data_IF_348420086510
#
_entry.id   IF_348420086510
#
_cell.length_a   1.000
_cell.length_b   1.000
_cell.length_c   1.000
_cell.angle_alpha   90.00
_cell.angle_beta   90.00
_cell.angle_gamma   90.00
#
_symmetry.space_group_name_H-M   'P 1'
#
loop_
_entity.id
_entity.type
_entity.pdbx_description
1 polymer ?
#
# COMPACT_ATOMS: atom_id res chain seq x y z
N UNK A 1 -11.43 14.12 12.05
CA UNK A 1 -9.91 14.66 11.99
C UNK A 1 -9.35 13.76 10.48
N UNK A 2 -9.61 14.39 9.24
CA UNK A 2 -9.10 13.75 7.66
C UNK A 2 -10.04 14.53 7.00
N UNK A 3 -9.12 14.94 6.12
CA UNK A 3 -10.02 15.84 4.84
C UNK A 3 -9.99 14.29 3.71
N UNK A 4 -11.25 14.14 3.16
CA UNK A 4 -11.68 13.61 2.03
C UNK A 4 -11.05 13.64 1.03
N UNK A 5 -10.23 15.11 0.44
CA UNK A 5 -9.60 15.27 0.00
C UNK A 5 -8.36 14.25 -0.81
N UNK A 6 -7.68 14.47 -1.83
CA UNK A 6 -6.74 13.75 -2.33
C UNK A 6 -5.75 14.50 -3.13
N UNK A 7 -4.68 13.81 -3.30
CA UNK A 7 -3.73 14.70 -4.43
C UNK A 7 -3.73 13.49 -5.34
N UNK A 8 -3.66 14.12 -6.57
CA UNK A 8 -3.70 13.36 -8.21
C UNK A 8 -3.24 13.97 -8.78
N UNK A 9 -2.76 13.13 -10.15
CA UNK A 9 -1.78 13.43 -11.21
C UNK A 9 -2.70 13.88 -12.29
N UNK A 10 -3.78 14.83 -11.75
CA UNK A 10 -5.03 14.98 -12.89
C UNK A 10 -5.71 15.40 -12.25
N UNK A 11 -6.67 16.90 -12.90
CA UNK A 11 -7.51 17.63 -11.77
C UNK A 11 -9.03 16.82 -11.66
N UNK A 12 -8.81 16.52 -9.92
CA UNK A 12 -9.83 15.98 -9.56
C UNK A 12 -11.10 16.88 -9.84
N UNK A 13 -11.67 16.68 -10.71
CA UNK A 13 -12.97 17.39 -11.85
C UNK A 13 -14.10 16.12 -10.89
N UNK A 14 -14.32 16.68 -9.98
CA UNK A 14 -16.19 16.45 -9.60
C UNK A 14 -17.16 17.39 -10.21
N UNK A 15 -16.89 17.88 -11.28
CA UNK A 15 -17.80 18.24 -12.57
C UNK A 15 -18.04 17.11 -13.38
N UNK A 16 -19.65 17.05 -13.67
CA UNK A 16 -19.66 16.49 -14.67
C UNK A 16 -18.71 16.43 -16.42
N UNK A 17 -18.29 15.17 -16.34
CA UNK A 17 -17.94 14.95 -17.82
C UNK A 17 -19.44 15.18 -18.69
N UNK A 18 -19.94 16.53 -18.98
CA UNK A 18 -20.63 16.28 -20.31
C UNK A 18 -20.81 16.17 -21.36
N UNK A 19 -21.57 14.77 -21.94
CA UNK A 19 -21.50 14.30 -22.96
C UNK A 19 -20.36 14.70 -24.12
N UNK A 20 -19.36 13.10 -24.13
CA UNK A 20 -19.29 12.68 -24.89
C UNK A 20 -20.45 12.00 -26.14
N UNK A 21 -20.60 12.52 -27.19
CA UNK A 21 -21.84 11.80 -28.06
C UNK A 21 -21.95 10.64 -28.23
N UNK A 22 -22.34 9.84 -27.88
CA UNK A 22 -23.10 8.51 -27.86
C UNK A 22 -22.98 8.21 -29.53
N UNK A 23 -22.30 7.30 -29.89
CA UNK A 23 -21.77 7.11 -30.94
C UNK A 23 -23.37 6.37 -31.31
N UNK A 24 -24.07 7.03 -32.61
CA UNK A 24 -25.22 7.26 -32.69
C UNK A 24 -25.45 5.11 -32.64
N UNK A 25 -26.49 5.00 -31.69
CA UNK A 25 -27.87 3.61 -31.83
C UNK A 25 -28.55 4.14 -32.81
N UNK A 26 -28.45 3.52 -33.81
CA UNK A 26 -29.33 3.68 -34.82
C UNK A 26 -30.20 2.61 -34.67
N UNK A 27 -31.86 2.91 -34.29
CA UNK A 27 -32.60 1.88 -33.97
C UNK A 27 -33.06 0.47 -34.76
N UNK A 28 -32.78 -0.35 -34.76
CA UNK A 28 -33.74 -1.31 -34.76
C UNK A 28 -34.27 -1.64 -36.44
N UNK A 29 -33.23 -2.49 -37.44
CA UNK A 29 -34.42 -3.41 -38.27
C UNK A 29 -33.86 -4.89 -37.58
N UNK A 30 -35.13 -5.62 -37.18
CA UNK A 30 -35.13 -7.33 -36.85
C UNK A 30 -34.24 -8.32 -37.32
N UNK A 31 -33.14 -8.78 -36.97
CA UNK A 31 -32.70 -10.18 -37.04
C UNK A 31 -31.92 -10.36 -35.84
N UNK A 32 -32.71 -11.72 -35.23
CA UNK A 32 -32.06 -12.18 -34.29
C UNK A 32 -30.36 -12.91 -33.86
N UNK A 33 -29.20 -11.55 -33.56
CA UNK A 33 -28.28 -11.86 -32.85
C UNK A 33 -28.14 -12.58 -31.62
N UNK A 34 -27.72 -13.01 -31.14
CA UNK A 34 -27.26 -13.62 -29.78
C UNK A 34 -26.19 -12.82 -29.61
N UNK A 35 -26.39 -11.96 -28.74
CA UNK A 35 -25.77 -10.82 -28.54
C UNK A 35 -25.02 -11.93 -27.51
N UNK A 36 -23.92 -12.77 -27.19
CA UNK A 36 -22.81 -13.45 -26.78
C UNK A 36 -22.13 -12.07 -26.22
N UNK A 37 -22.79 -11.69 -24.92
CA UNK A 37 -22.08 -11.11 -23.99
C UNK A 37 -20.69 -11.94 -23.29
N UNK A 38 -20.00 -12.15 -23.87
CA UNK A 38 -18.55 -12.48 -23.69
C UNK A 38 -17.66 -11.52 -22.71
N UNK A 39 -18.51 -11.22 -21.70
CA UNK A 39 -17.61 -10.27 -20.45
C UNK A 39 -16.02 -10.72 -20.54
N UNK A 40 -15.34 -10.51 -20.95
CA UNK A 40 -13.86 -10.82 -21.05
C UNK A 40 -13.41 -10.17 -19.52
N UNK A 41 -12.80 -11.40 -18.96
CA UNK A 41 -12.39 -11.15 -18.10
C UNK A 41 -11.01 -10.99 -18.27
N UNK A 42 -10.56 -9.65 -17.33
CA UNK A 42 -9.15 -9.10 -17.50
C UNK A 42 -8.46 -9.71 -16.08
N UNK A 43 -7.06 -10.01 -16.38
CA UNK A 43 -6.43 -10.31 -15.11
C UNK A 43 -5.23 -8.92 -15.03
N UNK A 44 -5.44 -8.50 -13.71
CA UNK A 44 -4.54 -6.99 -13.68
C UNK A 44 -3.49 -7.41 -12.19
N UNK A 45 -1.75 -6.97 -12.29
CA UNK A 45 -1.23 -7.77 -11.35
C UNK A 45 -1.27 -6.48 -10.21
N UNK A 46 -1.45 -6.60 -9.16
CA UNK A 46 -1.26 -5.75 -7.60
C UNK A 46 0.13 -5.89 -6.70
N UNK A 47 0.64 -4.85 -6.85
CA UNK A 47 2.21 -4.83 -6.12
C UNK A 47 1.51 -3.56 -5.31
N UNK A 48 1.40 -4.58 -3.78
CA UNK A 48 1.09 -3.98 -2.37
C UNK A 48 2.65 -3.64 -2.02
N UNK A 49 3.26 -2.47 -1.04
CA UNK A 49 4.15 -2.09 -0.17
C UNK A 49 3.60 -1.23 1.17
N UNK A 50 4.39 -1.67 2.13
CA UNK A 50 4.07 -0.99 3.30
C UNK A 50 5.52 -0.89 3.91
N UNK A 51 5.71 0.49 4.55
CA UNK A 51 7.07 1.00 5.17
C UNK A 51 6.61 1.85 6.26
N UNK A 52 7.35 1.75 7.69
CA UNK A 52 7.17 2.20 8.62
C UNK A 52 8.44 2.86 8.04
N UNK A 53 8.67 4.51 8.07
CA UNK A 53 9.83 5.41 7.93
C UNK A 53 10.29 5.76 8.82
N UNK A 54 9.65 5.58 10.63
CA UNK A 54 10.46 5.92 11.90
C UNK A 54 10.70 7.67 11.73
N UNK A 55 9.55 7.88 11.03
CA UNK A 55 9.61 9.98 11.21
C UNK A 55 10.70 10.66 10.43
N UNK A 56 11.36 9.60 9.11
CA UNK A 56 12.31 10.01 8.87
C UNK A 56 12.37 10.63 7.58
N UNK A 57 12.57 11.85 6.99
CA UNK A 57 12.13 12.35 5.76
C UNK A 57 13.07 11.69 4.78
N UNK A 58 11.90 11.31 3.55
CA UNK A 58 13.29 11.13 2.26
C UNK A 58 14.44 11.69 1.85
N UNK A 59 15.19 11.07 1.88
CA UNK A 59 16.38 11.84 0.93
C UNK A 59 16.39 11.81 -0.29
N UNK A 60 16.56 12.46 -1.26
CA UNK A 60 16.79 12.60 -2.49
C UNK A 60 17.81 11.33 -3.07
N UNK A 61 18.78 10.84 -2.18
CA UNK A 61 19.65 9.75 -2.45
C UNK A 61 19.20 8.48 -2.56
N UNK A 62 18.06 8.36 -1.81
CA UNK A 62 17.28 7.33 -1.53
C UNK A 62 16.66 6.61 -3.22
N UNK A 63 17.17 5.22 -3.39
CA UNK A 63 16.90 4.21 -4.21
C UNK A 63 15.90 4.01 -3.88
N UNK A 64 14.42 4.19 -4.99
CA UNK A 64 13.49 3.68 -4.64
C UNK A 64 13.02 2.46 -5.75
N UNK A 65 14.34 2.09 -6.67
CA UNK A 65 14.11 0.64 -7.05
C UNK A 65 14.49 -0.50 -6.32
N UNK A 66 14.68 -0.75 -5.06
CA UNK A 66 15.13 -1.76 -4.83
C UNK A 66 13.76 -2.14 -3.23
N UNK A 67 13.10 -0.92 -3.63
CA UNK A 67 11.69 -0.98 -3.28
C UNK A 67 10.44 -1.24 -3.90
N UNK A 68 10.85 -1.45 -5.20
CA UNK A 68 9.74 -1.81 -6.64
C UNK A 68 10.38 -3.12 -7.07
N UNK A 69 11.18 -3.63 -6.53
CA UNK A 69 11.46 -4.91 -7.02
C UNK A 69 11.69 -5.42 -8.69
N UNK A 70 11.63 -4.08 -9.26
CA UNK A 70 11.71 -3.69 -10.48
C UNK A 70 12.79 -4.27 -11.19
N UNK A 71 13.92 -5.09 -10.88
CA UNK A 71 14.91 -5.43 -11.41
C UNK A 71 15.07 -7.05 -11.49
N UNK A 72 13.79 -7.59 -11.13
CA UNK A 72 13.88 -8.92 -11.46
C UNK A 72 12.05 -9.58 -11.82
N UNK A 73 11.23 -8.65 -12.35
CA UNK A 73 9.70 -9.15 -12.80
C UNK A 73 9.10 -7.99 -13.44
N UNK A 74 8.26 -8.79 -14.18
CA UNK A 74 7.24 -8.62 -15.19
C UNK A 74 6.76 -7.57 -14.49
N UNK A 75 6.40 -6.32 -15.01
CA UNK A 75 5.78 -4.98 -14.46
C UNK A 75 4.59 -5.25 -14.27
N UNK A 76 3.92 -4.80 -12.80
CA UNK A 76 2.92 -4.67 -12.29
C UNK A 76 1.37 -3.62 -12.90
N UNK A 77 0.57 -3.73 -13.17
CA UNK A 77 0.03 -2.88 -13.46
C UNK A 77 -1.01 -1.78 -12.59
N UNK A 78 -0.61 -1.63 -11.26
CA UNK A 78 -1.01 -1.02 -9.98
C UNK A 78 0.14 -1.28 -8.90
N UNK A 79 0.25 -0.57 -8.47
CA UNK A 79 1.44 -0.07 -7.46
C UNK A 79 0.76 0.80 -6.43
N UNK A 80 0.64 -0.04 -5.17
CA UNK A 80 0.01 0.74 -3.76
C UNK A 80 1.74 0.82 -2.58
N UNK A 81 1.60 1.82 -2.48
CA UNK A 81 2.48 2.21 -1.21
C UNK A 81 1.75 2.98 -0.04
N UNK A 82 1.86 2.29 0.85
CA UNK A 82 1.36 2.81 2.18
C UNK A 82 2.60 2.82 3.30
N UNK A 83 2.41 3.89 3.94
CA UNK A 83 3.72 4.61 4.96
C UNK A 83 3.14 4.80 6.14
N UNK A 84 3.52 4.62 6.92
CA UNK A 84 4.13 4.85 8.32
C UNK A 84 5.06 5.81 9.20
N UNK A 85 4.53 6.71 9.97
CA UNK A 85 5.16 7.22 10.38
C UNK A 85 6.13 8.60 9.30
N UNK A 86 5.32 8.73 8.72
CA UNK A 86 6.04 9.88 7.74
C UNK A 86 6.43 11.17 7.98
N UNK A 87 5.83 11.78 8.96
CA UNK A 87 6.30 12.81 9.69
C UNK A 87 6.70 12.24 11.28
N UNK A 88 7.91 13.05 11.98
CA UNK A 88 7.94 13.40 12.98
C UNK A 88 6.77 13.61 13.92
N UNK A 89 6.46 12.78 15.56
CA UNK A 89 5.58 13.01 15.87
C UNK A 89 6.04 14.23 16.75
N UNK A 90 5.45 15.50 16.10
CA UNK A 90 5.85 16.87 16.87
C UNK A 90 4.04 17.06 16.95
N UNK A 91 3.65 17.50 18.18
CA UNK A 91 2.44 18.53 18.72
C UNK A 91 1.84 19.45 17.07
N UNK A 92 2.91 19.91 16.47
CA UNK A 92 2.29 20.61 15.14
C UNK A 92 2.24 19.79 13.82
N UNK A 93 2.79 18.55 14.08
CA UNK A 93 2.35 17.49 12.94
C UNK A 93 1.09 17.13 12.83
N UNK A 94 0.72 16.87 14.57
CA UNK A 94 -0.37 16.12 15.01
C UNK A 94 -1.92 17.04 14.85
N UNK A 95 -1.48 18.23 15.03
CA UNK A 95 -2.60 19.26 15.38
C UNK A 95 -2.37 20.30 13.71
N UNK A 96 -1.70 20.72 13.30
CA UNK A 96 -1.18 21.57 12.70
C UNK A 96 -1.94 20.99 10.89
N UNK A 97 -1.92 21.60 10.13
CA UNK A 97 -2.32 21.33 8.58
C UNK A 97 -1.61 20.30 8.33
N UNK A 98 -1.88 19.12 6.74
CA UNK A 98 -1.55 18.25 6.66
C UNK A 98 -0.09 19.04 5.55
N UNK A 99 1.32 18.32 5.96
CA UNK A 99 2.28 18.88 5.70
C UNK A 99 2.59 18.03 4.34
N UNK A 100 2.13 18.57 3.14
CA UNK A 100 2.44 17.44 2.05
C UNK A 100 3.89 18.24 1.32
N UNK A 101 4.16 18.70 1.85
CA UNK A 101 5.78 18.67 0.91
C UNK A 101 6.38 17.32 1.09
N UNK A 102 6.36 16.50 2.19
CA UNK A 102 7.13 15.35 2.55
C UNK A 102 6.18 14.05 1.86
N UNK A 103 5.17 14.41 1.60
CA UNK A 103 4.41 13.36 0.76
C UNK A 103 4.35 13.81 -0.31
N UNK A 104 4.75 14.99 -1.39
CA UNK A 104 5.37 15.11 -2.32
C UNK A 104 6.64 14.65 -2.88
N UNK A 105 7.44 14.59 -1.79
CA UNK A 105 9.30 14.22 -2.28
C UNK A 105 8.71 12.90 -2.17
N UNK A 106 8.09 12.29 -1.47
CA UNK A 106 7.66 10.37 -1.72
C UNK A 106 7.09 10.42 -3.24
N UNK A 107 6.18 10.88 -3.69
CA UNK A 107 5.38 10.91 -4.47
C UNK A 107 6.58 11.15 -5.96
N UNK A 108 7.38 12.15 -5.65
CA UNK A 108 8.58 12.53 -6.76
C UNK A 108 9.53 11.20 -6.95
N UNK A 109 9.45 10.38 -5.86
CA UNK A 109 11.18 9.34 -5.75
C UNK A 109 10.31 8.44 -6.56
N UNK A 110 8.88 7.57 -6.00
CA UNK A 110 8.03 6.65 -6.87
C UNK A 110 7.82 7.01 -8.04
N UNK A 111 7.58 7.98 -8.78
CA UNK A 111 6.99 8.98 -10.11
C UNK A 111 8.53 8.32 -10.93
N UNK A 112 9.75 8.61 -10.33
CA UNK A 112 10.81 8.97 -10.79
C UNK A 112 10.97 7.37 -10.98
N UNK A 113 10.94 6.46 -10.41
CA UNK A 113 11.72 4.74 -10.04
C UNK A 113 10.26 4.03 -11.44
N UNK A 114 9.29 4.55 -10.88
CA UNK A 114 8.00 3.55 -11.47
C UNK A 114 8.30 4.11 -13.40
N UNK A 115 8.85 5.34 -13.83
CA UNK A 115 8.83 5.59 -15.27
C UNK A 115 10.38 5.76 -15.54
N UNK A 116 11.02 5.06 -14.93
CA UNK A 116 12.73 4.87 -15.63
C UNK A 116 12.33 3.94 -16.70
N UNK A 117 12.71 4.89 -17.41
CA UNK A 117 13.06 3.47 -18.70
C UNK A 117 14.48 2.70 -18.51
N UNK A 118 13.99 1.58 -18.46
CA UNK A 118 14.98 0.45 -17.99
C UNK A 118 15.27 0.44 -19.44
N UNK A 119 16.53 0.36 -19.74
CA UNK A 119 17.47 -0.27 -20.46
C UNK A 119 17.56 -1.78 -20.66
N UNK A 120 17.01 -2.29 -21.66
CA UNK A 120 16.69 -3.55 -21.74
C UNK A 120 17.48 -4.26 -22.15
N UNK A 121 18.52 -4.72 -21.10
CA UNK A 121 19.80 -5.46 -21.24
C UNK A 121 19.63 -6.92 -21.85
N UNK A 122 19.60 -6.76 -23.22
CA UNK A 122 19.65 -8.12 -23.49
C UNK A 122 20.45 -8.70 -23.38
N UNK A 123 20.89 -9.83 -23.08
CA UNK A 123 22.31 -11.13 -22.94
C UNK A 123 22.37 -11.04 -24.30
N UNK A 124 23.09 -10.93 -24.89
CA UNK A 124 23.72 -11.53 -26.15
C UNK A 124 24.89 -12.60 -25.50
N UNK A 125 24.67 -13.80 -26.03
CA UNK A 125 25.24 -15.11 -26.64
C UNK A 125 26.50 -15.30 -25.87
N UNK A 126 27.58 -14.52 -25.91
CA UNK A 126 28.68 -13.75 -25.91
C UNK A 126 29.67 -13.55 -25.13
N UNK A 127 28.98 -12.66 -23.72
CA UNK A 127 29.43 -12.68 -22.54
C UNK A 127 29.96 -11.33 -22.51
N UNK A 128 29.71 -10.77 -23.57
CA UNK A 128 30.61 -9.14 -23.15
C UNK A 128 29.26 -8.10 -22.73
N UNK A 129 29.45 -7.72 -21.38
CA UNK A 129 28.93 -6.37 -21.33
C UNK A 129 29.07 -5.02 -22.16
N UNK A 130 28.23 -4.94 -22.93
CA UNK A 130 27.85 -4.02 -23.99
C UNK A 130 26.91 -2.82 -22.89
N UNK A 131 27.17 -1.92 -22.53
CA UNK A 131 26.36 -0.81 -22.19
C UNK A 131 25.74 -0.05 -23.84
N UNK A 132 24.52 -0.35 -24.27
CA UNK A 132 24.24 0.62 -25.31
C UNK A 132 23.16 1.63 -24.54
N UNK A 133 23.77 2.71 -24.35
CA UNK A 133 22.71 3.57 -24.46
C UNK A 133 22.04 3.49 -26.11
N UNK A 134 20.67 3.46 -26.01
CA UNK A 134 19.46 4.39 -26.76
C UNK A 134 20.06 5.34 -27.51
N UNK A 135 20.90 5.66 -28.14
CA UNK A 135 20.89 6.67 -28.91
C UNK A 135 20.13 6.76 -30.75
N UNK A 136 18.98 7.38 -30.79
CA UNK A 136 18.16 7.73 -31.66
C UNK A 136 18.21 6.96 -32.22
N UNK A 137 17.91 5.28 -33.10
CA UNK A 137 18.10 4.81 -33.82
C UNK A 137 17.01 3.82 -34.34
N UNK A 138 16.50 3.91 -35.25
CA UNK A 138 15.21 2.91 -35.91
C UNK A 138 15.15 1.69 -35.78
N UNK A 139 14.63 1.22 -34.96
CA UNK A 139 13.61 -0.08 -34.92
C UNK A 139 12.33 -0.15 -34.07
N UNK A 140 11.13 0.05 -34.95
CA UNK A 140 10.05 0.29 -34.93
C UNK A 140 9.61 -0.88 -34.77
N UNK A 141 9.79 -1.69 -32.78
CA UNK A 141 8.71 -2.13 -32.44
C UNK A 141 8.07 -1.34 -31.29
N UNK A 142 7.12 -0.97 -31.73
CA UNK A 142 6.35 0.29 -30.42
C UNK A 142 5.85 -0.61 -29.49
N UNK A 143 6.71 -0.49 -28.12
CA UNK A 143 6.99 -0.84 -26.93
C UNK A 143 6.54 0.41 -26.57
N UNK A 144 5.28 0.59 -26.51
CA UNK A 144 4.54 2.14 -25.52
C UNK A 144 5.36 2.02 -24.27
N UNK A 145 6.34 3.46 -23.80
CA UNK A 145 6.88 3.61 -22.89
C UNK A 145 5.57 3.38 -21.33
N UNK A 146 5.65 2.08 -20.52
CA UNK A 146 5.12 1.84 -19.44
C UNK A 146 5.00 3.37 -18.25
N UNK A 147 3.96 4.16 -18.84
CA UNK A 147 4.20 4.92 -18.24
C UNK A 147 3.08 5.08 -16.35
N UNK A 148 3.21 5.12 -15.69
CA UNK A 148 2.65 5.40 -14.44
C UNK A 148 2.30 6.56 -13.85
N UNK A 149 0.98 6.63 -13.25
CA UNK A 149 -0.06 7.78 -12.80
C UNK A 149 -0.31 7.44 -11.73
N UNK A 150 -0.23 8.39 -10.61
CA UNK A 150 -0.52 8.83 -9.31
C UNK A 150 -1.73 9.02 -9.41
N UNK A 151 -3.30 8.03 -8.86
CA UNK A 151 -4.58 8.32 -9.23
C UNK A 151 -4.61 8.60 -7.65
N UNK A 152 -4.21 8.68 -6.86
CA UNK A 152 -4.51 9.37 -5.58
C UNK A 152 -3.43 8.70 -4.56
N UNK A 153 -3.41 10.10 -3.85
CA UNK A 153 -2.30 9.79 -3.00
C UNK A 153 -3.14 10.97 -1.21
N UNK A 154 -3.18 10.32 -0.47
CA UNK A 154 -3.31 10.79 1.15
C UNK A 154 -2.61 10.18 1.90
N UNK A 155 -2.16 11.20 3.10
CA UNK A 155 -1.83 11.42 4.16
C UNK A 155 -3.00 11.87 5.25
N UNK A 156 -2.74 11.11 6.49
CA UNK A 156 -3.15 11.40 7.93
C UNK A 156 -2.19 11.37 8.54
N UNK A 157 -1.67 12.79 9.17
CA UNK A 157 -0.78 12.55 10.12
C UNK A 157 0.28 11.88 9.87
N UNK A 158 0.34 11.12 10.29
CA UNK A 158 1.89 10.10 9.78
C UNK A 158 1.97 8.40 9.38
N UNK A 159 0.44 8.71 8.55
CA UNK A 159 -0.20 7.31 7.58
C UNK A 159 -0.19 8.06 6.22
N UNK A 160 -0.42 7.67 5.69
CA UNK A 160 -0.36 7.64 3.82
C UNK A 160 -0.30 6.58 3.18
N UNK A 161 -0.73 6.51 1.84
CA UNK A 161 -1.28 6.21 0.94
C UNK A 161 -1.03 6.41 -0.49
N UNK A 162 -0.70 5.90 -1.31
CA UNK A 162 -0.29 6.03 -2.22
C UNK A 162 -0.95 5.35 -3.61
N UNK A 163 -1.23 5.51 -4.86
CA UNK A 163 -2.11 4.04 -5.81
C UNK A 163 -1.83 4.74 -7.01
N UNK A 164 -0.51 3.87 -7.34
CA UNK A 164 -0.13 4.18 -9.04
C UNK A 164 -0.79 3.34 -9.96
N UNK A 165 -1.67 3.91 -10.87
CA UNK A 165 -1.85 2.98 -12.15
C UNK A 165 -1.33 3.07 -13.76
N UNK A 166 -1.14 1.98 -14.06
CA UNK A 166 -0.61 2.00 -15.44
C UNK A 166 -1.19 3.44 -16.41
N UNK A 167 -0.51 3.69 -17.32
CA UNK A 167 -1.93 5.07 -17.87
C UNK A 167 -3.01 4.98 -18.43
N UNK A 168 -3.01 3.58 -19.46
CA UNK A 168 -3.88 3.19 -19.97
C UNK A 168 -5.01 2.33 -19.38
N UNK A 169 -4.74 2.12 -18.16
CA UNK A 169 -5.82 1.84 -17.36
C UNK A 169 -6.65 2.76 -16.97
N UNK A 170 -5.92 3.76 -16.43
CA UNK A 170 -6.51 5.08 -16.21
C UNK A 170 -7.89 5.95 -16.64
N UNK A 171 -8.17 5.39 -17.72
CA UNK A 171 -9.79 5.82 -18.53
C UNK A 171 -10.67 5.00 -17.83
N UNK A 172 -10.39 3.69 -17.25
CA UNK A 172 -11.17 2.84 -16.77
C UNK A 172 -11.18 2.79 -15.40
N UNK A 173 -10.42 3.63 -14.35
CA UNK A 173 -10.54 4.30 -13.32
C UNK A 173 -11.82 4.74 -12.66
N UNK A 174 -12.61 4.70 -12.35
CA UNK A 174 -13.98 5.50 -11.62
C UNK A 174 -13.89 5.73 -10.25
N UNK A 175 -14.86 6.81 -9.82
CA UNK A 175 -15.40 6.87 -8.25
C UNK A 175 -14.09 6.49 -7.44
N UNK A 176 -12.82 7.26 -7.49
CA UNK A 176 -12.13 7.52 -6.46
C UNK A 176 -12.70 8.21 -5.44
N UNK A 177 -12.10 7.38 -4.39
CA UNK A 177 -12.35 7.76 -2.98
C UNK A 177 -11.21 7.61 -1.83
N UNK A 178 -11.31 8.53 -0.74
CA UNK A 178 -10.33 8.20 0.15
C UNK A 178 -11.66 8.38 1.71
N UNK A 179 -11.08 7.75 2.99
CA UNK A 179 -11.40 7.64 4.17
C UNK A 179 -10.39 8.02 5.07
N UNK A 180 -10.09 8.58 5.99
CA UNK A 180 -9.58 8.23 7.32
C UNK A 180 -9.97 8.05 8.43
N UNK A 181 -9.76 7.40 9.34
CA UNK A 181 -9.98 6.65 10.60
C UNK A 181 -9.18 6.64 11.46
N UNK A 182 -8.89 8.10 13.05
CA UNK A 182 -8.00 8.01 13.73
C UNK A 182 -8.10 7.17 14.63
N UNK A 183 -7.31 6.10 15.36
CA UNK A 183 -7.37 5.90 16.42
C UNK A 183 -6.31 6.08 17.77
N UNK A 184 -6.04 7.05 17.74
CA UNK A 184 -4.91 7.45 18.63
C UNK A 184 -5.46 8.32 19.42
N UNK A 185 -4.87 9.34 20.27
CA UNK A 185 -5.05 9.38 21.73
C UNK A 185 -6.77 9.98 21.63
N UNK A 186 -7.57 9.84 22.73
CA UNK A 186 -9.08 9.63 22.83
C UNK A 186 -9.46 9.04 21.43
N UNK A 187 -9.01 8.16 21.10
CA UNK A 187 -9.78 7.45 19.45
C UNK A 187 -10.08 8.26 18.65
N UNK A 188 -9.50 9.12 18.38
CA UNK A 188 -9.76 10.12 17.48
C UNK A 188 -8.36 11.11 16.46
N UNK A 189 -7.49 10.99 17.65
CA UNK A 189 -5.72 11.45 16.91
C UNK A 189 -5.28 10.46 15.84
N UNK A 190 -5.10 11.04 14.93
CA UNK A 190 -4.70 10.65 13.35
C UNK A 190 -3.27 9.84 13.02
N UNK A 191 -2.68 9.87 14.51
CA UNK A 191 -0.85 9.59 14.73
C UNK A 191 -0.96 7.78 14.37
N UNK A 192 -2.14 7.04 14.89
CA UNK A 192 -2.58 5.44 14.83
C UNK A 192 -4.27 5.65 14.25
N UNK A 193 -4.66 4.47 13.50
CA UNK A 193 -5.83 4.36 12.74
C UNK A 193 -5.32 3.73 11.39
N UNK A 194 -6.29 4.70 10.21
CA UNK A 194 -5.87 3.96 8.98
C UNK A 194 -6.30 5.18 7.87
N UNK A 195 -5.89 4.91 6.47
CA UNK A 195 -5.78 5.81 5.69
C UNK A 195 -6.14 4.93 4.59
N UNK A 196 -8.17 4.30 4.22
CA UNK A 196 -8.22 3.37 3.31
C UNK A 196 -8.34 4.31 1.81
N UNK A 197 -8.65 3.78 0.70
CA UNK A 197 -8.56 4.01 -0.32
C UNK A 197 -9.34 3.20 -0.97
N UNK A 198 -10.49 3.94 -2.24
CA UNK A 198 -11.39 3.35 -3.17
C UNK A 198 -11.36 3.54 -4.00
N UNK A 199 -11.32 2.60 -5.53
CA UNK A 199 -12.09 2.60 -6.69
C UNK A 199 -12.62 2.01 -7.72
N UNK A 200 -12.99 2.24 -8.51
CA UNK A 200 -13.09 0.68 -9.50
C UNK A 200 -12.46 1.00 -10.74
N UNK A 201 -12.20 -0.62 -11.07
CA UNK A 201 -11.28 -0.83 -12.01
C UNK A 201 -12.28 -1.44 -12.78
N UNK A 202 -12.97 -0.99 -14.16
CA UNK A 202 -14.08 -1.42 -14.81
C UNK A 202 -14.93 -1.72 -14.18
N UNK A 203 -15.95 -2.85 -13.65
CA UNK A 203 -16.89 -2.90 -13.04
C UNK A 203 -16.00 -3.42 -11.52
N UNK A 204 -15.50 -4.24 -11.47
CA UNK A 204 -14.50 -4.36 -10.31
C UNK A 204 -13.69 -3.32 -9.49
N UNK A 205 -14.55 -3.36 -7.91
CA UNK A 205 -14.37 -2.33 -7.31
C UNK A 205 -13.28 -3.14 -6.19
N UNK A 206 -12.09 -2.06 -5.89
CA UNK A 206 -10.95 -2.18 -5.07
C UNK A 206 -10.90 -1.52 -3.55
N UNK A 207 -10.59 -1.74 -2.62
CA UNK A 207 -10.00 -1.02 -1.65
C UNK A 207 -8.97 -1.74 -0.89
N UNK A 208 -8.18 -0.31 -0.38
CA UNK A 208 -6.75 -0.19 -0.02
C UNK A 208 -6.98 0.25 1.44
N UNK A 209 -6.14 -0.52 2.15
CA UNK A 209 -6.60 0.14 3.79
C UNK A 209 -4.92 0.11 4.46
N UNK A 210 -4.53 1.07 4.00
CA UNK A 210 -3.41 1.57 4.74
C UNK A 210 -3.23 1.81 6.22
N UNK A 211 -2.78 1.20 7.19
CA UNK A 211 -3.22 1.08 8.80
C UNK A 211 -1.96 1.14 9.38
N UNK A 212 -1.70 2.05 10.56
CA UNK A 212 -0.77 1.92 11.56
C UNK A 212 -1.96 1.48 12.95
N UNK A 213 -1.56 0.75 13.81
CA UNK A 213 -2.43 0.18 14.86
C UNK A 213 -1.53 0.57 16.59
N UNK A 214 -1.90 -0.01 17.00
CA UNK A 214 -1.81 0.71 18.33
C UNK A 214 -0.41 -0.72 18.59
N UNK A 215 0.93 0.42 19.23
CA UNK A 215 2.07 -0.41 19.53
C UNK A 215 1.76 -0.81 21.00
N UNK A 216 2.52 -1.74 20.89
CA UNK A 216 3.02 -1.94 23.00
C UNK A 216 3.39 -3.84 22.67
N UNK A 217 4.02 -4.15 23.71
CA UNK A 217 4.85 -5.63 23.45
C UNK A 217 4.26 -6.20 25.13
N UNK A 218 3.42 -5.85 26.32
CA UNK A 218 3.07 -6.11 27.01
C UNK A 218 1.64 -7.30 26.70
N UNK A 219 1.36 -8.29 27.52
CA UNK A 219 0.44 -8.96 27.48
C UNK A 219 -1.26 -8.11 27.45
N UNK A 220 -1.53 -8.41 26.61
CA UNK A 220 -2.59 -7.53 26.56
C UNK A 220 -3.18 -6.42 25.83
N UNK A 221 -1.52 -6.17 24.96
CA UNK A 221 -1.73 -4.96 24.21
C UNK A 221 -2.44 -5.20 22.78
N UNK A 222 -2.57 -6.50 22.25
CA UNK A 222 -3.17 -6.78 21.38
C UNK A 222 -4.68 -6.77 21.14
N UNK A 223 -5.22 -6.44 22.17
CA UNK A 223 -7.07 -6.17 22.40
C UNK A 223 -7.05 -4.52 22.05
N UNK A 224 -5.92 -3.87 22.29
CA UNK A 224 -5.65 -2.78 21.90
C UNK A 224 -5.62 -2.52 19.77
N UNK A 225 -4.55 -3.53 19.45
CA UNK A 225 -4.69 -3.12 17.96
C UNK A 225 -5.72 -3.68 17.38
N UNK A 226 -6.59 -4.97 18.19
CA UNK A 226 -7.61 -5.29 17.48
C UNK A 226 -9.18 -4.21 17.58
N UNK A 227 -9.01 -3.95 18.60
CA UNK A 227 -9.89 -2.66 19.14
C UNK A 227 -9.66 -1.54 17.72
N UNK A 228 -8.60 -1.00 17.70
CA UNK A 228 -8.22 -0.35 16.35
C UNK A 228 -8.81 -0.77 15.35
N UNK A 229 -8.30 -2.18 14.73
CA UNK A 229 -8.90 -2.77 14.00
C UNK A 229 -10.63 -2.99 13.49
N UNK A 230 -11.14 -2.82 14.23
CA UNK A 230 -12.71 -3.02 14.59
C UNK A 230 -12.85 -1.61 14.42
N UNK A 231 -12.48 -0.71 15.00
CA UNK A 231 -13.18 0.57 14.70
C UNK A 231 -12.93 0.98 13.54
N UNK A 232 -11.79 1.01 12.94
CA UNK A 232 -11.28 1.07 11.24
C UNK A 232 -12.28 0.67 10.24
N UNK A 233 -12.83 -0.45 10.39
CA UNK A 233 -13.25 -1.73 9.81
C UNK A 233 -15.34 -0.60 10.09
N UNK A 234 -15.25 -0.65 10.80
CA UNK A 234 -16.57 0.41 11.50
C UNK A 234 -17.20 1.64 11.04
N UNK A 235 -15.62 2.01 10.98
CA UNK A 235 -16.00 3.74 10.40
C UNK A 235 -15.38 4.35 9.42
N UNK A 236 -14.66 3.39 9.01
CA UNK A 236 -14.27 3.26 7.00
C UNK A 236 -15.49 3.17 6.60
N UNK A 237 -15.84 4.41 5.85
CA UNK A 237 -16.89 4.90 5.00
C UNK A 237 -16.80 5.73 3.80
N UNK A 238 -17.12 5.30 2.55
CA UNK A 238 -16.90 6.15 1.12
C UNK A 238 -18.63 6.51 1.03
N UNK A 239 -18.76 7.63 -0.19
CA UNK A 239 -19.83 7.50 -0.78
C UNK A 239 -20.19 6.41 -1.45
N UNK A 240 -21.85 6.78 -1.51
CA UNK A 240 -22.10 5.50 -2.50
C UNK A 240 -22.48 5.75 -3.91
N UNK A 241 -21.93 6.84 -4.49
CA UNK A 241 -22.27 7.94 -5.74
C UNK A 241 -23.32 8.26 -6.22
N UNK A 242 -23.67 8.94 -7.60
CA UNK A 242 -25.36 9.43 -7.48
C UNK A 242 -26.12 8.12 -7.96
N UNK A 243 -25.24 7.01 -8.36
CA UNK A 243 -26.83 5.83 -8.39
C UNK A 243 -26.52 5.19 -7.19
N UNK A 244 -26.37 5.49 -6.07
CA UNK A 244 -26.07 4.32 -4.53
C UNK A 244 -26.00 3.03 -4.57
N UNK A 245 -25.02 2.97 -5.35
CA UNK A 245 -24.56 1.66 -6.13
C UNK A 245 -23.26 1.42 -5.54
N UNK A 246 -22.43 2.09 -5.03
CA UNK A 246 -20.90 2.21 -4.45
C UNK A 246 -21.00 1.56 -3.67
N UNK A 247 -20.04 0.59 -3.19
CA UNK A 247 -19.84 -0.15 -1.78
C UNK A 247 -19.38 1.21 -0.87
N UNK A 248 -20.01 1.05 0.58
CA UNK A 248 -19.81 1.94 1.25
C UNK A 248 -18.94 1.19 2.47
N UNK A 249 -18.66 0.13 2.54
CA UNK A 249 -17.86 -0.07 3.51
C UNK A 249 -16.45 -1.22 3.31
N UNK A 250 -15.32 -1.09 4.16
CA UNK A 250 -14.40 -2.06 3.71
C UNK A 250 -14.69 -3.34 3.03
N UNK A 251 -15.44 -3.79 3.60
CA UNK A 251 -15.34 -5.86 3.16
C UNK A 251 -16.49 -5.89 2.09
N UNK A 252 -17.46 -4.27 1.82
CA UNK A 252 -18.01 -4.73 0.62
C UNK A 252 -17.80 -4.69 -0.99
N UNK A 253 -16.50 -4.29 -0.69
CA UNK A 253 -15.95 -4.35 -2.32
C UNK A 253 -15.52 -5.86 -2.32
N UNK A 254 -14.99 -5.87 -4.24
CA UNK A 254 -14.92 -7.04 -4.39
C UNK A 254 -13.18 -7.79 -4.37
N UNK A 255 -12.65 -6.51 -4.34
CA UNK A 255 -11.08 -6.99 -3.84
C UNK A 255 -10.38 -6.06 -2.55
N UNK A 256 -10.35 -6.49 -1.94
CA UNK A 256 -9.72 -6.05 -0.50
C UNK A 256 -8.35 -6.10 -0.12
N UNK A 257 -7.50 -4.90 0.33
CA UNK A 257 -5.73 -5.40 0.40
C UNK A 257 -5.85 -4.75 2.00
N UNK A 258 -5.45 -4.82 2.76
CA UNK A 258 -5.05 -4.64 4.25
C UNK A 258 -3.59 -4.49 4.18
N UNK A 259 -3.07 -2.99 4.37
CA UNK A 259 -1.68 -3.07 4.09
C UNK A 259 -1.18 -2.02 5.76
N UNK A 260 0.00 -1.94 6.21
CA UNK A 260 0.33 -1.27 7.04
C UNK A 260 1.03 -1.58 8.10
N UNK A 261 1.70 -1.06 8.97
CA UNK A 261 2.31 -1.45 10.33
C UNK A 261 1.20 -1.54 11.20
N UNK A 262 0.90 -2.95 11.70
CA UNK A 262 -0.11 -3.74 12.69
C UNK A 262 0.15 -3.90 13.86
N UNK A 263 1.94 -4.07 13.73
CA UNK A 263 1.93 -3.57 15.51
C UNK A 263 2.12 -4.83 16.30
N UNK A 264 1.65 -5.87 15.34
CA UNK A 264 1.17 -7.50 16.04
C UNK A 264 2.65 -8.03 16.81
N UNK A 265 3.06 -8.81 17.69
CA UNK A 265 4.19 -9.16 18.49
C UNK A 265 4.37 -10.33 18.53
N UNK A 266 5.51 -10.98 18.76
CA UNK A 266 5.31 -12.56 19.11
C UNK A 266 5.53 -12.70 20.86
N UNK A 267 4.19 -13.10 20.59
CA UNK A 267 4.00 -13.91 21.97
C UNK A 267 5.16 -14.82 22.58
N UNK A 268 6.17 -14.16 22.94
CA UNK A 268 7.33 -15.18 23.55
C UNK A 268 8.05 -14.42 24.39
N UNK A 269 8.57 -14.80 25.73
CA UNK A 269 10.23 -14.25 25.91
C UNK A 269 11.17 -13.89 24.85
N UNK A 270 11.53 -12.34 25.57
CA UNK A 270 12.29 -11.62 24.74
C UNK A 270 13.94 -12.84 24.14
N UNK A 271 14.11 -13.29 25.43
CA UNK A 271 15.55 -14.08 24.86
C UNK A 271 15.15 -15.39 24.06
N UNK A 272 13.82 -15.84 23.94
CA UNK A 272 12.97 -17.29 23.36
C UNK A 272 12.95 -16.66 21.61
N UNK A 273 12.40 -15.50 21.71
CA UNK A 273 12.32 -14.85 20.24
C UNK A 273 13.57 -14.36 20.11
N UNK A 274 14.60 -14.29 20.23
CA UNK A 274 16.04 -14.06 19.87
C UNK A 274 16.69 -14.99 19.55
N UNK A 275 16.60 -16.02 20.26
CA UNK A 275 17.43 -17.68 20.04
C UNK A 275 16.85 -17.85 19.01
N UNK A 276 15.24 -17.83 18.47
CA UNK A 276 14.90 -18.69 17.44
C UNK A 276 14.89 -17.71 16.04
N UNK A 277 15.18 -16.35 16.40
CA UNK A 277 15.72 -15.55 14.93
C UNK A 277 16.88 -15.90 14.55
N UNK A 278 18.33 -15.87 16.21
CA UNK A 278 19.48 -16.27 15.87
C UNK A 278 20.03 -18.23 14.94
N UNK A 279 18.72 -18.87 15.04
CA UNK A 279 18.78 -19.88 14.34
C UNK A 279 17.86 -19.61 13.10
N UNK A 280 17.43 -18.60 12.79
CA UNK A 280 16.98 -18.52 11.46
C UNK A 280 15.09 -19.34 11.30
N UNK A 281 14.68 -19.76 12.61
CA UNK A 281 13.41 -20.63 12.57
C UNK A 281 12.00 -19.98 12.48
N UNK A 282 11.79 -19.27 11.24
CA UNK A 282 10.10 -18.63 10.95
C UNK A 282 9.79 -19.28 11.55
N UNK A 283 9.35 -20.47 11.16
CA UNK A 283 8.10 -21.36 11.16
C UNK A 283 7.69 -21.04 13.10
N UNK A 284 8.81 -21.67 14.20
CA UNK A 284 8.30 -21.66 15.13
C UNK A 284 8.04 -20.30 15.81
N UNK A 285 8.82 -19.10 15.16
CA UNK A 285 8.07 -17.71 15.48
C UNK A 285 6.98 -17.95 15.27
N UNK A 286 6.37 -17.77 13.83
CA UNK A 286 5.16 -17.51 13.07
C UNK A 286 3.90 -18.23 14.06
N UNK A 287 4.47 -19.34 14.77
CA UNK A 287 3.21 -20.21 15.46
C UNK A 287 3.21 -19.73 16.90
N UNK A 288 3.67 -18.87 17.54
CA UNK A 288 3.57 -17.55 18.32
C UNK A 288 3.44 -16.14 17.44
N UNK A 289 3.30 -15.59 16.61
CA UNK A 289 2.92 -14.48 16.24
C UNK A 289 1.23 -14.30 16.29
N UNK A 290 0.52 -13.19 17.00
CA UNK A 290 -0.24 -12.31 17.51
C UNK A 290 -1.11 -12.13 16.32
N UNK A 291 -0.86 -11.69 15.13
CA UNK A 291 -1.77 -11.87 13.96
C UNK A 291 -1.96 -13.37 13.55
N UNK A 292 -1.17 -13.66 13.05
CA UNK A 292 -1.10 -15.19 12.96
C UNK A 292 -2.54 -16.12 13.83
N UNK A 293 -2.33 -15.65 15.13
CA UNK A 293 -3.10 -16.38 15.98
C UNK A 293 -4.72 -15.88 15.77
N UNK A 294 -4.39 -14.78 15.54
CA UNK A 294 -6.19 -13.20 15.07
C UNK A 294 -6.64 -14.00 13.55
N UNK A 295 -5.67 -14.46 12.85
CA UNK A 295 -6.64 -14.55 11.70
C UNK A 295 -6.60 -16.23 12.08
N UNK A 296 -6.16 -17.07 12.63
CA UNK A 296 -6.88 -18.52 13.23
C UNK A 296 -7.87 -18.59 13.70
N UNK A 297 -7.63 -18.04 15.00
CA UNK A 297 -9.41 -17.45 16.07
C UNK A 297 -10.36 -17.26 15.73
N UNK A 298 -10.34 -16.85 14.33
CA UNK A 298 -11.70 -15.76 13.77
C UNK A 298 -12.56 -14.71 14.46
N UNK A 299 -11.16 -13.96 14.62
CA UNK A 299 -11.60 -12.32 15.95
C UNK A 299 -11.52 -11.36 14.64
N UNK A 300 -11.27 -10.00 15.10
CA UNK A 300 -11.79 -9.16 14.30
C UNK A 300 -10.92 -9.07 12.63
N UNK A 301 -10.29 -10.25 12.32
CA UNK A 301 -9.85 -10.43 11.13
C UNK A 301 -10.29 -11.84 10.55
N UNK A 302 -11.27 -12.35 10.83
CA UNK A 302 -12.28 -13.29 10.67
C UNK A 302 -11.80 -13.36 8.96
N UNK A 303 -11.64 -14.42 8.28
CA UNK A 303 -12.32 -14.11 7.01
C UNK A 303 -10.86 -13.54 5.84
N UNK A 304 -10.05 -12.83 6.86
CA UNK A 304 -8.59 -12.34 5.93
C UNK A 304 -7.73 -13.62 5.80
N UNK A 305 -6.65 -13.13 4.76
CA UNK A 305 -5.92 -13.89 3.88
C UNK A 305 -4.68 -13.55 4.11
N UNK A 306 -3.64 -13.92 4.81
CA UNK A 306 -2.07 -13.83 4.48
C UNK A 306 -1.37 -14.82 3.52
N UNK A 307 -0.32 -14.22 2.48
CA UNK A 307 0.30 -15.47 2.49
C UNK A 307 1.77 -15.94 3.20
N UNK A 308 2.22 -17.32 2.73
CA UNK A 308 2.98 -17.66 3.67
C UNK A 308 4.23 -16.72 3.58
N UNK A 309 4.97 -16.12 4.80
CA UNK A 309 6.16 -15.52 5.51
C UNK A 309 7.34 -16.48 5.22
N UNK A 310 8.09 -16.37 4.29
CA UNK A 310 9.76 -17.04 3.97
C UNK A 310 10.80 -15.70 4.16
N UNK A 311 10.86 -14.69 4.83
CA UNK A 311 11.53 -13.64 5.91
C UNK A 311 11.46 -13.08 7.05
N UNK A 312 12.76 -13.10 7.57
CA UNK A 312 12.78 -12.41 8.99
C UNK A 312 11.87 -11.34 9.55
N UNK A 313 12.00 -11.26 10.80
CA UNK A 313 11.07 -10.38 11.44
C UNK A 313 11.57 -8.68 10.87
N UNK A 314 10.56 -7.99 11.17
CA UNK A 314 10.63 -6.43 9.73
C UNK A 314 11.11 -5.66 10.82
N UNK A 315 10.81 -5.44 12.06
CA UNK A 315 11.34 -4.57 13.95
C UNK A 315 11.86 -5.82 14.49
N UNK A 316 12.73 -4.73 15.38
CA UNK A 316 13.20 -3.70 15.22
C UNK A 316 14.54 -3.30 14.58
N UNK A 317 15.23 -3.08 13.62
CA UNK A 317 16.65 -3.16 13.66
C UNK A 317 17.21 -1.43 14.10
N UNK A 318 18.72 -1.58 13.99
CA UNK A 318 19.20 -0.44 14.49
C UNK A 318 19.52 0.40 12.79
N UNK A 319 19.10 1.76 12.95
CA UNK A 319 19.65 2.60 11.81
C UNK A 319 20.72 2.24 10.82
N UNK A 320 20.41 1.98 9.44
CA UNK A 320 21.49 1.88 8.23
C UNK A 320 22.39 0.31 8.55
N UNK A 321 21.42 -0.66 9.45
CA UNK A 321 22.34 -2.35 9.84
C UNK A 321 20.93 -2.79 9.57
N UNK A 322 21.16 -4.16 9.36
CA UNK A 322 20.78 -5.53 9.45
C UNK A 322 20.54 -6.34 10.64
N UNK A 323 20.68 -5.34 11.88
CA UNK A 323 21.28 -6.03 12.93
C UNK A 323 20.22 -5.60 13.93
N UNK A 324 19.52 -6.55 14.63
CA UNK A 324 18.12 -5.84 15.68
C UNK A 324 18.74 -5.52 16.37
N UNK A 325 18.03 -4.25 17.63
CA UNK A 325 18.11 -3.38 18.37
C UNK A 325 17.89 -4.28 19.63
N UNK A 326 19.16 -4.03 20.54
CA UNK A 326 19.40 -5.04 21.79
C UNK A 326 19.89 -6.34 21.74
N UNK A 327 19.98 -6.80 20.75
CA UNK A 327 21.67 -7.87 20.21
C UNK A 327 22.53 -7.69 20.73
N UNK A 328 23.34 -6.24 21.11
CA UNK A 328 24.62 -6.31 21.22
C UNK A 328 24.72 -6.54 22.83
N UNK A 329 25.67 -7.50 23.50
CA UNK A 329 25.94 -7.45 24.52
C UNK A 329 26.62 -6.46 25.03
N UNK A 330 26.60 -5.34 26.27
CA UNK A 330 27.27 -4.42 26.70
C UNK A 330 26.26 -2.83 26.96
N UNK A 331 25.46 -2.62 25.70
CA UNK A 331 24.57 -1.46 25.78
C UNK A 331 23.37 -1.88 26.71
N UNK A 332 22.59 -1.41 28.07
CA UNK A 332 22.11 -1.48 28.70
C UNK A 332 20.77 -0.24 27.97
N UNK A 333 20.21 -1.04 26.87
CA UNK A 333 19.38 -0.28 26.60
C UNK A 333 17.62 0.01 27.51
N UNK A 334 17.62 0.79 27.53
CA UNK A 334 16.40 0.88 28.65
C UNK A 334 15.12 0.55 28.09
N UNK A 335 14.76 -0.03 26.69
CA UNK A 335 13.86 -0.20 26.08
C UNK A 335 14.55 -2.08 25.61
N UNK A 336 13.99 -2.49 25.74
CA UNK A 336 13.63 -4.03 25.32
C UNK A 336 12.57 -4.39 24.15
N UNK A 337 13.06 -4.20 22.72
CA UNK A 337 12.21 -4.25 21.75
C UNK A 337 12.27 -5.87 21.21
N UNK A 338 11.67 -6.83 21.52
CA UNK A 338 11.93 -8.14 20.91
C UNK A 338 11.63 -7.65 19.35
N UNK A 339 11.90 -8.59 18.54
CA UNK A 339 11.92 -8.73 16.93
C UNK A 339 10.60 -8.66 16.59
N UNK A 340 9.94 -8.83 15.79
CA UNK A 340 8.49 -9.01 15.10
C UNK A 340 8.20 -8.62 13.50
N UNK A 341 7.50 -9.31 13.40
CA UNK A 341 6.92 -8.72 11.68
C UNK A 341 6.13 -7.63 12.07
#
# INVERSE_FOLDING_TARGET
MGSNNFVADFPTNSESLLELPCLEQQSLSSNGVTVNDHRETHNYKVFVRTWNVGGIAPSDALNMEDLLETCNSTYCDIYVFGFQEVVPLRASNILGSENNRITMTWNSLIREALNKKSCIRERNDKGKLEETQISDGNSIESSIPLEFRCIISKQMVGISISVWVRIDLCPYIRNPSVSCVGCGIMGCLGNKGSVSVRFRLHETSFCFVCTHLASGGRDGDEKYRNSNMAEILSRTSFPRGPALDLPRSIVDHDQVILLGDLNYRISLPESATRALVDKGDWNALLQNDQLSMELMDGQVLEGWHEGTIKFGPTYKYYPNSDEYYGGVEGKKSKKNRSPAW
#
